data_IF_866812005805
#
_entry.id   IF_866812005805
#
_cell.length_a   1.000
_cell.length_b   1.000
_cell.length_c   1.000
_cell.angle_alpha   90.00
_cell.angle_beta   90.00
_cell.angle_gamma   90.00
#
_symmetry.space_group_name_H-M   'P 1'
#
loop_
_entity.id
_entity.type
_entity.pdbx_description
1 polymer ?
#
# COMPACT_ATOMS: atom_id res chain seq x y z
N UNK A 1 -10.10 28.37 77.68
CA UNK A 1 -10.38 28.61 76.35
C UNK A 1 -11.00 27.71 75.13
N UNK A 2 -12.30 27.65 75.32
CA UNK A 2 -12.58 26.59 74.75
C UNK A 2 -12.80 26.09 73.17
N UNK A 3 -12.57 24.44 73.07
CA UNK A 3 -12.14 24.13 71.70
C UNK A 3 -13.49 24.59 70.57
N UNK A 4 -14.39 24.73 71.11
CA UNK A 4 -15.30 25.15 70.26
C UNK A 4 -15.19 26.94 69.16
N UNK A 5 -14.14 27.32 69.73
CA UNK A 5 -13.56 28.66 69.41
C UNK A 5 -12.89 28.32 68.09
N UNK A 6 -11.88 27.41 68.55
CA UNK A 6 -10.60 26.95 67.73
C UNK A 6 -10.89 26.09 66.06
N UNK A 7 -12.35 25.67 66.42
CA UNK A 7 -13.00 24.88 65.12
C UNK A 7 -13.47 25.86 64.23
N UNK A 8 -13.85 27.43 64.79
CA UNK A 8 -14.47 27.97 63.88
C UNK A 8 -13.59 29.02 63.07
N UNK A 9 -12.16 29.03 63.46
CA UNK A 9 -10.99 29.53 62.88
C UNK A 9 -10.23 28.13 62.03
N UNK A 10 -10.40 27.25 62.19
CA UNK A 10 -9.97 26.21 60.87
C UNK A 10 -10.85 26.20 59.69
N UNK A 11 -12.11 26.81 60.00
CA UNK A 11 -12.66 27.09 58.68
C UNK A 11 -12.70 27.88 57.71
N UNK A 12 -12.20 28.85 58.03
CA UNK A 12 -12.02 30.76 57.12
C UNK A 12 -10.17 30.51 56.61
N UNK A 13 -9.88 29.25 55.94
CA UNK A 13 -9.10 28.96 55.40
C UNK A 13 -8.90 27.94 54.61
N UNK A 14 -10.37 27.92 54.12
CA UNK A 14 -10.54 27.11 52.66
C UNK A 14 -11.41 28.30 51.84
N UNK A 15 -10.53 29.14 51.59
CA UNK A 15 -10.35 30.48 50.55
C UNK A 15 -10.14 29.27 49.22
N UNK A 16 -10.11 28.00 48.89
CA UNK A 16 -10.07 27.97 47.50
C UNK A 16 -10.41 29.16 46.42
N UNK A 17 -9.74 30.56 46.45
CA UNK A 17 -9.24 31.54 45.91
C UNK A 17 -9.44 30.32 43.95
N UNK A 18 -10.70 30.36 43.49
CA UNK A 18 -10.67 29.90 42.59
C UNK A 18 -9.89 31.00 41.57
N UNK A 19 -8.76 30.40 41.69
CA UNK A 19 -7.76 31.17 40.62
C UNK A 19 -8.01 30.85 38.73
N UNK A 20 -8.45 31.18 38.77
CA UNK A 20 -9.03 31.35 36.91
C UNK A 20 -6.98 31.64 36.78
N UNK A 21 -7.01 29.76 36.26
CA UNK A 21 -5.81 28.91 36.05
C UNK A 21 -5.23 30.35 34.84
N UNK A 22 -4.28 31.56 35.45
CA UNK A 22 -3.79 32.12 34.44
C UNK A 22 -2.79 31.06 33.43
N UNK A 23 -3.04 31.56 32.32
CA UNK A 23 -2.07 30.98 31.02
C UNK A 23 -0.59 30.68 31.47
N UNK A 24 0.06 29.85 31.60
CA UNK A 24 1.18 29.22 31.51
C UNK A 24 2.10 30.09 30.79
N UNK A 25 2.98 30.85 31.31
CA UNK A 25 3.75 31.54 30.77
C UNK A 25 4.20 30.80 29.09
N UNK A 26 4.72 29.97 29.36
CA UNK A 26 4.81 28.95 28.40
C UNK A 26 3.83 28.87 27.15
N UNK A 27 2.76 28.58 27.18
CA UNK A 27 1.72 29.24 26.65
C UNK A 27 1.44 30.09 25.94
N UNK A 28 1.56 31.59 26.73
CA UNK A 28 1.74 33.21 26.32
C UNK A 28 2.59 33.07 25.44
N UNK A 29 3.95 32.60 25.56
CA UNK A 29 4.98 32.61 24.67
C UNK A 29 4.70 32.05 23.40
N UNK A 30 4.05 30.39 23.30
CA UNK A 30 3.21 30.51 21.84
C UNK A 30 2.20 31.08 21.46
N UNK A 31 1.83 31.52 22.19
CA UNK A 31 0.51 32.16 21.21
C UNK A 31 0.37 33.54 20.87
N UNK A 32 2.02 34.16 21.38
CA UNK A 32 2.45 35.29 20.76
C UNK A 32 3.26 35.18 19.40
N UNK A 33 4.07 33.93 18.98
CA UNK A 33 4.30 33.58 18.22
C UNK A 33 3.51 34.10 16.96
N UNK A 34 4.40 34.66 15.95
CA UNK A 34 4.37 35.11 14.57
C UNK A 34 4.32 34.44 13.41
N UNK A 35 5.09 33.24 13.49
CA UNK A 35 5.68 32.10 11.98
C UNK A 35 5.10 30.79 12.79
N UNK A 36 4.17 30.01 12.22
CA UNK A 36 4.69 28.46 11.80
C UNK A 36 5.57 27.92 12.70
N UNK A 37 6.82 28.00 12.46
CA UNK A 37 8.02 27.62 12.58
C UNK A 37 8.22 28.30 14.19
N UNK A 38 8.46 29.72 14.22
CA UNK A 38 8.53 29.53 16.05
C UNK A 38 7.93 29.10 16.87
N UNK A 39 6.29 29.09 16.00
CA UNK A 39 5.27 28.36 17.71
C UNK A 39 5.69 26.95 17.76
N UNK A 40 5.84 26.18 16.68
CA UNK A 40 6.00 25.01 16.48
C UNK A 40 7.14 24.29 17.64
N UNK A 41 8.39 25.69 16.91
CA UNK A 41 9.91 24.99 17.88
C UNK A 41 9.64 25.28 19.43
N UNK A 42 8.50 26.39 19.80
CA UNK A 42 8.08 26.83 21.29
C UNK A 42 7.23 25.52 21.84
N UNK A 43 6.51 24.86 20.92
CA UNK A 43 5.35 23.84 21.37
C UNK A 43 6.30 22.33 21.51
N UNK A 44 7.70 22.30 20.55
CA UNK A 44 7.91 20.87 20.97
C UNK A 44 9.24 21.26 22.12
N UNK A 45 9.47 22.58 21.82
CA UNK A 45 10.27 22.59 23.52
C UNK A 45 9.45 22.35 24.79
N UNK A 46 8.26 23.00 24.81
CA UNK A 46 7.79 23.32 26.52
C UNK A 46 6.44 22.42 26.35
N UNK A 47 6.50 21.44 25.52
CA UNK A 47 4.91 20.85 25.75
C UNK A 47 4.69 20.40 27.52
N UNK A 48 5.78 19.79 27.68
CA UNK A 48 6.10 19.28 29.09
C UNK A 48 5.20 20.33 30.24
N UNK A 49 5.57 21.49 29.76
CA UNK A 49 5.40 22.64 30.45
C UNK A 49 4.57 23.65 30.68
N UNK A 50 3.59 22.98 29.64
CA UNK A 50 1.37 22.98 29.78
C UNK A 50 1.33 22.42 30.68
N UNK A 51 0.06 23.48 31.17
CA UNK A 51 -0.25 23.01 32.03
C UNK A 51 -2.18 22.52 31.64
N UNK A 52 -2.02 20.82 31.80
CA UNK A 52 -3.13 20.57 31.34
C UNK A 52 -3.78 20.11 29.99
N UNK A 53 -4.51 19.33 29.81
CA UNK A 53 -4.58 19.34 28.17
C UNK A 53 -5.09 20.18 27.63
N UNK A 54 -5.95 21.46 27.94
CA UNK A 54 -6.51 22.49 27.18
C UNK A 54 -5.26 23.17 26.87
N UNK A 55 -4.16 23.52 27.78
CA UNK A 55 -3.23 24.23 27.14
C UNK A 55 -2.48 23.47 26.12
N UNK A 56 -2.29 22.28 26.33
CA UNK A 56 -1.91 21.73 25.04
C UNK A 56 -2.81 21.70 23.71
N UNK A 57 -3.68 21.63 24.07
CA UNK A 57 -4.85 21.83 22.97
C UNK A 57 -5.11 22.81 22.55
N UNK A 58 -4.93 24.35 23.16
CA UNK A 58 -4.57 25.31 22.84
C UNK A 58 -3.48 26.16 21.76
N UNK A 59 -2.03 25.13 22.36
CA UNK A 59 -0.90 25.52 21.90
C UNK A 59 -0.81 24.68 19.94
N UNK A 60 -1.13 23.56 20.37
CA UNK A 60 -1.35 22.59 18.75
C UNK A 60 -2.42 23.28 17.87
N UNK A 61 -3.36 24.17 18.40
CA UNK A 61 -4.72 25.32 17.59
C UNK A 61 -3.72 26.10 17.00
N UNK A 62 -3.09 27.17 17.81
CA UNK A 62 -1.94 28.07 17.60
C UNK A 62 -1.41 27.99 15.66
N UNK A 63 -0.52 26.58 16.15
CA UNK A 63 -0.30 25.63 14.78
C UNK A 63 -0.97 26.08 13.65
N UNK A 64 -2.14 25.57 13.91
CA UNK A 64 -3.51 25.13 12.85
C UNK A 64 -3.48 26.51 12.30
N UNK A 65 -3.87 27.59 13.31
CA UNK A 65 -4.03 29.27 13.28
C UNK A 65 -2.96 29.52 12.18
N UNK A 66 -1.74 29.42 12.23
CA UNK A 66 -1.33 30.07 11.72
C UNK A 66 -0.77 29.22 10.27
N UNK A 67 -0.90 27.81 10.29
CA UNK A 67 -0.88 27.48 8.83
C UNK A 67 -1.78 27.51 7.62
N UNK A 68 -3.33 27.83 8.75
CA UNK A 68 -4.54 28.01 7.92
C UNK A 68 -3.91 29.61 7.73
N UNK A 69 -3.46 30.63 8.00
CA UNK A 69 -3.34 31.31 7.57
C UNK A 69 -2.64 31.99 6.30
N UNK A 70 -1.48 31.16 6.53
CA UNK A 70 -0.69 30.49 4.52
C UNK A 70 -1.77 29.91 4.53
N UNK A 71 -2.47 28.96 4.25
CA UNK A 71 -3.70 28.26 3.57
C UNK A 71 -4.62 29.20 2.61
N UNK A 72 -5.21 30.10 3.57
CA UNK A 72 -5.91 31.37 3.18
C UNK A 72 -5.00 32.33 2.16
N UNK A 73 -4.13 32.58 2.52
CA UNK A 73 -3.58 33.56 1.83
C UNK A 73 -3.17 33.01 0.44
N UNK A 74 -2.36 32.42 0.35
CA UNK A 74 -2.47 31.24 -1.01
C UNK A 74 -3.87 30.68 -1.96
N UNK A 75 -4.42 30.57 -1.15
CA UNK A 75 -5.79 30.10 -1.95
C UNK A 75 -6.32 31.52 -2.78
N UNK A 76 -6.42 32.62 -1.55
CA UNK A 76 -6.86 34.04 -2.09
C UNK A 76 -6.18 34.58 -3.49
N UNK A 77 -4.95 34.22 -3.69
CA UNK A 77 -3.78 34.65 -4.87
C UNK A 77 -4.02 33.84 -5.69
N UNK A 78 -4.51 32.34 -5.49
CA UNK A 78 -4.80 31.40 -7.01
C UNK A 78 -6.04 31.84 -7.45
N UNK A 79 -6.99 31.81 -6.43
CA UNK A 79 -8.78 32.52 -6.88
C UNK A 79 -8.69 33.93 -7.58
N UNK A 80 -7.45 34.58 -7.30
CA UNK A 80 -7.68 36.58 -8.14
C UNK A 80 -6.82 35.48 -9.33
N UNK A 81 -5.76 35.06 -9.09
CA UNK A 81 -4.69 34.61 -10.37
C UNK A 81 -6.05 34.06 -11.76
N UNK A 82 -6.88 33.05 -10.89
CA UNK A 82 -8.11 32.70 -12.13
C UNK A 82 -8.65 33.36 -12.05
N UNK A 83 -9.31 34.58 -11.90
CA UNK A 83 -10.09 35.53 -12.41
C UNK A 83 -9.57 36.54 -13.64
N UNK A 84 -8.23 36.84 -13.45
CA UNK A 84 -6.88 37.57 -13.90
C UNK A 84 -7.11 37.11 -15.22
N UNK A 85 -7.15 35.38 -15.58
CA UNK A 85 -6.75 35.25 -16.34
C UNK A 85 -7.97 34.42 -17.49
N UNK A 86 -9.15 34.51 -16.51
CA UNK A 86 -10.49 34.99 -16.94
C UNK A 86 -11.12 35.96 -17.94
N UNK A 87 -11.03 36.72 -16.95
CA UNK A 87 -11.01 38.23 -17.45
C UNK A 87 -9.43 39.07 -18.60
N UNK A 88 -8.80 38.19 -18.92
CA UNK A 88 -8.07 38.78 -19.71
C UNK A 88 -7.36 40.27 -18.92
N UNK A 89 -7.69 40.53 -18.23
CA UNK A 89 -7.19 41.69 -17.28
C UNK A 89 -6.51 41.78 -15.76
N UNK A 90 -5.68 42.52 -15.46
CA UNK A 90 -4.91 42.62 -14.46
C UNK A 90 -3.53 41.97 -14.69
N UNK A 91 -2.59 41.45 -13.44
CA UNK A 91 -1.43 40.65 -13.16
C UNK A 91 -1.66 39.73 -12.53
N UNK A 92 -1.06 38.71 -12.75
CA UNK A 92 -0.91 37.80 -11.76
C UNK A 92 0.04 37.71 -10.59
N UNK A 93 -0.47 37.26 -9.28
CA UNK A 93 0.18 37.39 -8.15
C UNK A 93 1.24 35.96 -8.22
N UNK A 94 2.44 36.09 -7.77
CA UNK A 94 3.43 35.15 -7.13
C UNK A 94 1.97 34.26 -6.26
N UNK A 95 2.53 32.68 -6.55
CA UNK A 95 1.78 31.53 -5.44
C UNK A 95 3.27 30.88 -5.17
N UNK A 96 2.89 30.77 -3.67
CA UNK A 96 3.98 29.48 -3.25
C UNK A 96 3.14 28.25 -2.79
N UNK A 97 3.09 27.52 -4.54
CA UNK A 97 2.25 25.98 -4.34
C UNK A 97 2.95 25.19 -3.35
N UNK A 98 4.34 24.94 -3.49
CA UNK A 98 4.68 23.52 -2.11
C UNK A 98 4.62 24.39 -0.69
N UNK A 99 5.05 25.74 -0.48
CA UNK A 99 4.39 26.58 0.67
C UNK A 99 3.09 26.49 0.83
N UNK A 100 1.97 25.97 -0.31
CA UNK A 100 0.60 26.57 0.40
C UNK A 100 0.36 24.45 0.57
N UNK A 101 0.46 23.46 0.06
CA UNK A 101 0.76 22.26 0.22
C UNK A 101 1.61 21.74 1.73
N UNK A 102 2.52 21.97 1.89
CA UNK A 102 3.33 22.10 2.93
C UNK A 102 2.45 22.65 4.21
N UNK A 103 1.82 23.74 4.46
CA UNK A 103 0.88 24.45 5.20
C UNK A 103 -0.62 23.74 5.06
N UNK A 104 -1.11 23.30 4.28
CA UNK A 104 -2.19 22.10 4.85
C UNK A 104 -2.07 20.92 4.92
N UNK A 105 -0.93 20.30 4.95
CA UNK A 105 -0.59 18.98 5.65
C UNK A 105 -0.09 19.74 7.00
N UNK A 106 0.57 20.64 7.30
CA UNK A 106 1.04 21.32 8.38
C UNK A 106 -0.11 21.58 9.15
N UNK A 107 -1.18 22.07 8.92
CA UNK A 107 -2.74 22.15 9.05
C UNK A 107 -3.54 20.76 9.75
N UNK A 108 -3.94 20.00 9.13
CA UNK A 108 -3.98 19.01 9.05
C UNK A 108 -3.29 18.30 10.13
N UNK A 109 -2.16 17.96 10.30
CA UNK A 109 -1.54 16.94 11.27
C UNK A 109 -1.56 17.90 12.74
N UNK A 110 -1.24 19.23 12.83
CA UNK A 110 -1.53 19.64 14.31
C UNK A 110 -3.24 19.96 14.55
N UNK A 111 -4.00 19.99 13.56
CA UNK A 111 -5.18 19.33 13.80
C UNK A 111 -5.61 18.14 14.76
N UNK A 112 -4.94 17.09 14.16
CA UNK A 112 -4.87 15.52 14.78
C UNK A 112 -4.36 15.65 16.55
N UNK A 113 -3.24 16.35 16.43
CA UNK A 113 -2.34 16.93 17.88
C UNK A 113 -3.32 17.48 18.83
N UNK A 114 -4.27 18.54 18.29
CA UNK A 114 -4.64 19.22 18.87
C UNK A 114 -5.69 18.60 19.52
N UNK A 115 -6.81 17.49 18.86
CA UNK A 115 -8.05 16.36 18.91
C UNK A 115 -7.27 15.76 20.21
N UNK A 116 -6.26 15.27 20.17
CA UNK A 116 -5.58 14.30 21.31
C UNK A 116 -6.01 14.98 22.67
N UNK A 117 -5.63 16.10 22.83
CA UNK A 117 -5.83 17.01 24.33
C UNK A 117 -7.01 17.21 24.19
N UNK A 118 -8.12 17.95 23.23
CA UNK A 118 -9.46 19.00 22.79
C UNK A 118 -10.47 18.25 23.70
N UNK A 119 -10.51 16.44 23.67
CA UNK A 119 -11.23 15.72 23.73
C UNK A 119 -11.26 15.07 25.49
N UNK A 120 -9.74 15.75 26.20
CA UNK A 120 -9.38 15.00 27.49
C UNK A 120 -10.22 15.91 28.44
N UNK A 121 -10.39 15.49 29.45
CA UNK A 121 -10.79 16.13 30.85
C UNK A 121 -9.60 17.32 31.36
N UNK A 122 -10.13 18.25 30.81
CA UNK A 122 -9.66 19.77 31.22
C UNK A 122 -8.64 19.55 33.21
N UNK A 123 -8.24 20.72 33.65
CA UNK A 123 -7.46 20.90 34.92
C UNK A 123 -8.66 20.46 36.41
N UNK A 124 -10.12 20.86 35.41
CA UNK A 124 -11.22 20.80 36.65
C UNK A 124 -11.64 19.80 36.05
N UNK A 125 -11.73 18.33 35.70
CA UNK A 125 -11.84 16.98 34.92
C UNK A 125 -12.80 17.40 34.11
N UNK A 126 -13.49 18.70 33.88
CA UNK A 126 -14.61 18.75 32.80
C UNK A 126 -13.75 18.21 31.23
N UNK A 127 -14.89 17.41 30.77
CA UNK A 127 -14.80 17.45 29.05
C UNK A 127 -15.66 18.54 28.44
N UNK A 128 -14.75 19.44 27.43
CA UNK A 128 -14.92 20.53 26.81
C UNK A 128 -14.34 20.80 26.27
N UNK A 129 -14.32 20.09 24.66
CA UNK A 129 -13.42 20.27 23.64
C UNK A 129 -13.88 21.80 23.04
N UNK A 130 -12.58 22.87 22.58
CA UNK A 130 -13.23 24.10 22.39
C UNK A 130 -12.58 24.41 20.73
N UNK A 131 -11.88 23.55 20.05
CA UNK A 131 -11.36 23.33 18.47
C UNK A 131 -12.04 22.20 17.59
N UNK A 132 -12.42 21.10 18.81
CA UNK A 132 -13.23 20.11 17.78
C UNK A 132 -14.09 20.34 16.53
N UNK A 133 -14.87 21.14 16.36
CA UNK A 133 -15.86 21.45 15.50
C UNK A 133 -15.14 22.60 14.63
N UNK A 134 -14.37 23.27 14.61
CA UNK A 134 -14.06 24.26 14.16
C UNK A 134 -12.98 24.05 13.82
N UNK A 135 -12.14 22.52 14.11
CA UNK A 135 -10.81 22.68 13.16
C UNK A 135 -11.42 21.10 12.12
N UNK A 136 -12.34 20.27 12.57
CA UNK A 136 -13.33 19.84 11.59
C UNK A 136 -13.73 20.43 10.61
N UNK A 137 -14.25 21.43 10.19
CA UNK A 137 -14.98 22.06 9.02
C UNK A 137 -13.83 22.92 8.40
N UNK A 138 -12.65 23.47 8.94
CA UNK A 138 -11.81 24.07 8.54
C UNK A 138 -10.66 22.86 7.41
N UNK A 139 -10.66 22.20 8.22
CA UNK A 139 -9.59 21.06 7.86
C UNK A 139 -9.89 19.58 6.77
N UNK A 140 -11.25 19.41 6.82
CA UNK A 140 -11.61 18.39 6.27
C UNK A 140 -11.60 18.98 4.82
N UNK A 141 -12.25 19.70 4.35
CA UNK A 141 -11.91 20.30 2.77
C UNK A 141 -10.33 19.70 2.07
N UNK A 142 -9.62 20.37 2.82
CA UNK A 142 -8.02 20.80 2.61
C UNK A 142 -7.20 19.95 2.63
N UNK A 143 -7.95 18.42 3.15
CA UNK A 143 -7.06 17.64 3.01
C UNK A 143 -6.65 16.71 2.01
N UNK A 144 -7.25 16.67 0.64
CA UNK A 144 -7.25 16.69 -0.77
C UNK A 144 -5.52 16.78 -1.37
N UNK A 145 -5.22 18.44 -0.56
CA UNK A 145 -4.04 18.72 -1.02
C UNK A 145 -2.83 18.24 -0.41
N UNK A 146 -2.73 17.46 0.93
CA UNK A 146 -1.54 16.50 1.32
C UNK A 146 -1.48 15.17 0.22
N UNK A 147 -2.19 14.77 -0.58
CA UNK A 147 -2.34 14.23 -1.89
C UNK A 147 -0.98 15.08 -2.92
N UNK A 148 -1.45 16.23 -2.81
CA UNK A 148 0.00 16.91 -3.80
C UNK A 148 1.43 16.79 -3.47
N UNK A 149 1.25 17.25 -2.28
CA UNK A 149 2.47 17.15 -0.94
C UNK A 149 3.07 16.19 -1.14
N UNK A 150 2.43 15.07 -0.86
CA UNK A 150 3.58 13.65 -0.80
C UNK A 150 4.02 13.06 -2.09
N UNK A 151 3.04 13.33 -3.27
CA UNK A 151 3.50 13.39 -4.49
C UNK A 151 4.79 14.03 -5.23
N UNK A 152 4.87 15.81 -4.44
CA UNK A 152 5.74 16.54 -4.90
C UNK A 152 7.10 16.09 -4.48
N UNK A 153 7.27 15.92 -3.21
CA UNK A 153 8.12 15.52 -2.42
C UNK A 153 8.59 13.83 -2.22
N UNK A 154 7.95 12.98 -2.70
CA UNK A 154 7.94 11.70 -2.92
C UNK A 154 9.22 10.92 -3.00
N UNK A 155 9.86 11.55 -4.35
CA UNK A 155 11.03 11.05 -5.04
C UNK A 155 12.52 11.53 -4.29
N UNK A 156 12.16 12.76 -3.17
CA UNK A 156 12.86 13.51 -2.91
C UNK A 156 13.32 13.25 -1.05
N UNK A 157 11.84 12.89 -0.69
CA UNK A 157 11.54 12.66 1.25
C UNK A 157 10.80 11.43 0.93
N UNK A 158 11.24 10.14 1.17
CA UNK A 158 10.26 9.27 1.53
C UNK A 158 9.81 8.86 2.40
N UNK A 159 10.36 9.09 3.35
CA UNK A 159 9.84 9.22 4.85
C UNK A 159 9.20 10.15 5.13
N UNK A 160 9.22 11.63 4.76
CA UNK A 160 8.18 12.77 4.76
C UNK A 160 6.86 12.48 3.99
N UNK A 161 7.21 11.83 2.69
CA UNK A 161 5.91 11.36 2.17
C UNK A 161 5.30 10.44 2.60
N UNK A 162 5.79 9.14 3.03
CA UNK A 162 5.54 8.47 4.18
C UNK A 162 4.36 8.82 4.92
N UNK A 163 4.75 9.64 5.81
CA UNK A 163 4.38 11.14 7.20
C UNK A 163 2.90 11.77 6.15
N UNK A 164 2.79 12.17 5.09
CA UNK A 164 2.02 12.86 4.31
C UNK A 164 0.65 12.03 4.06
N UNK A 165 1.10 11.03 3.52
CA UNK A 165 0.19 10.11 2.95
C UNK A 165 -0.74 8.99 4.22
N UNK A 166 0.05 9.33 4.88
CA UNK A 166 -0.12 8.34 6.85
C UNK A 166 -1.11 9.40 7.01
N UNK A 167 -0.73 10.77 7.16
CA UNK A 167 -1.57 11.80 8.11
C UNK A 167 -3.06 11.86 7.12
N UNK A 168 -3.24 11.89 6.08
CA UNK A 168 -4.47 11.61 5.00
C UNK A 168 -4.87 10.18 5.26
N UNK A 169 -4.12 9.44 5.14
CA UNK A 169 -5.18 7.71 5.65
C UNK A 169 -5.59 7.61 6.77
N UNK A 170 -5.11 8.21 7.97
CA UNK A 170 -5.33 8.01 9.45
C UNK A 170 -6.11 8.72 9.60
N UNK A 171 -6.38 10.05 9.68
CA UNK A 171 -7.29 10.97 9.44
C UNK A 171 -8.39 10.72 8.98
N UNK A 172 -8.57 10.15 8.11
CA UNK A 172 -10.00 9.14 7.89
C UNK A 172 -10.71 8.71 9.32
N UNK A 173 -10.26 8.03 9.97
CA UNK A 173 -10.51 7.51 10.85
C UNK A 173 -10.51 7.96 12.57
N UNK A 174 -10.08 9.36 12.33
CA UNK A 174 -10.03 10.24 13.40
C UNK A 174 -10.78 10.67 14.18
N UNK A 175 -11.02 10.93 15.21
CA UNK A 175 -12.27 11.65 15.97
C UNK A 175 -12.47 12.76 15.95
N UNK A 176 -11.50 13.33 15.35
CA UNK A 176 -11.64 15.04 14.67
C UNK A 176 -12.77 15.00 13.66
N UNK A 177 -13.14 14.08 12.99
CA UNK A 177 -14.01 14.07 11.56
C UNK A 177 -14.81 13.20 11.72
N UNK A 178 -15.19 12.98 13.18
CA UNK A 178 -16.68 12.07 12.78
C UNK A 178 -18.09 12.76 13.34
N UNK A 179 -18.10 13.84 13.12
CA UNK A 179 -19.22 14.65 12.97
C UNK A 179 -19.43 15.37 11.28
N UNK A 180 -18.43 14.94 10.77
CA UNK A 180 -18.61 14.96 9.45
C UNK A 180 -19.39 14.42 8.39
N UNK A 181 -20.27 15.18 8.11
CA UNK A 181 -21.19 13.88 6.84
C UNK A 181 -20.56 13.60 5.62
N UNK A 182 -19.86 12.53 5.58
CA UNK A 182 -19.29 11.90 4.36
C UNK A 182 -20.08 11.80 3.41
N UNK A 183 -21.27 11.71 3.25
CA UNK A 183 -22.59 11.37 2.48
C UNK A 183 -22.42 12.86 1.67
N UNK A 184 -22.26 13.89 1.74
CA UNK A 184 -22.03 15.41 0.98
C UNK A 184 -21.27 15.21 0.55
N UNK A 185 -19.68 14.92 1.01
CA UNK A 185 -18.58 15.45 0.75
C UNK A 185 -17.59 13.76 1.34
N UNK A 186 -18.28 12.74 -0.13
CA UNK A 186 -17.26 11.55 0.24
C UNK A 186 -15.53 11.90 0.01
N UNK A 187 -15.11 10.96 0.96
CA UNK A 187 -13.50 10.58 0.51
C UNK A 187 -13.31 9.43 -0.58
N UNK A 188 -13.18 10.43 -1.95
CA UNK A 188 -12.85 9.61 -2.84
C UNK A 188 -11.56 8.68 -3.25
N UNK A 189 -11.14 9.10 -2.17
CA UNK A 189 -9.41 8.84 -2.87
C UNK A 189 -8.78 8.13 -1.90
N UNK A 190 -9.71 8.06 -1.16
CA UNK A 190 -8.81 6.84 0.66
C UNK A 190 -8.64 5.54 0.02
N UNK A 191 -8.96 5.12 -1.14
CA UNK A 191 -8.28 3.41 -1.11
C UNK A 191 -6.98 3.95 -1.70
N UNK A 192 -7.20 4.69 -3.08
CA UNK A 192 -5.62 4.73 -3.71
C UNK A 192 -4.75 5.48 -2.91
N UNK A 193 -5.66 6.38 -1.67
CA UNK A 193 -3.94 7.24 -1.24
C UNK A 193 -4.28 6.24 -0.31
N UNK A 194 -4.33 5.18 0.29
CA UNK A 194 -4.08 3.52 1.54
C UNK A 194 -3.25 3.38 0.45
N UNK A 195 -3.06 2.61 -0.72
CA UNK A 195 -2.44 1.69 -1.95
C UNK A 195 -0.92 3.02 -1.72
N UNK A 196 -0.96 3.81 -2.23
CA UNK A 196 0.38 4.39 -2.32
C UNK A 196 1.18 4.81 -0.77
N UNK A 197 0.52 4.90 0.16
CA UNK A 197 0.98 4.86 1.51
C UNK A 197 1.45 3.78 1.79
N UNK A 198 0.85 2.56 1.77
CA UNK A 198 1.39 0.88 1.53
C UNK A 198 2.63 0.80 0.61
N UNK A 199 2.57 1.94 -0.58
CA UNK A 199 4.02 1.41 -1.15
C UNK A 199 5.17 2.07 -0.91
N UNK A 200 5.20 3.27 -0.16
CA UNK A 200 5.81 3.74 0.55
C UNK A 200 6.19 3.30 1.81
N UNK A 201 5.59 2.72 2.67
CA UNK A 201 5.52 2.20 3.97
C UNK A 201 6.55 1.01 3.53
N UNK A 202 6.12 0.35 2.35
CA UNK A 202 6.86 -0.98 1.98
C UNK A 202 8.70 -0.58 1.90
N UNK A 203 8.60 0.65 0.80
CA UNK A 203 9.75 1.47 0.58
C UNK A 203 11.16 1.83 1.62
N UNK A 204 10.12 2.36 3.11
CA UNK A 204 10.83 2.47 3.92
C UNK A 204 10.66 1.61 5.04
N UNK A 205 10.86 0.40 4.60
CA UNK A 205 10.92 -1.31 5.43
C UNK A 205 9.69 -1.14 6.55
N UNK A 206 8.44 -0.49 6.64
CA UNK A 206 8.24 -0.86 7.35
C UNK A 206 6.60 -1.63 7.17
N UNK A 207 7.40 -3.08 6.73
CA UNK A 207 5.78 -3.81 7.07
C UNK A 207 4.40 -3.84 7.56
N UNK A 208 4.43 -3.75 8.69
CA UNK A 208 3.19 -3.40 8.95
C UNK A 208 2.32 -2.54 8.86
N UNK A 209 2.57 -1.43 8.64
CA UNK A 209 2.42 0.12 8.25
C UNK A 209 1.44 -0.37 6.97
N UNK A 210 2.64 -0.64 5.75
CA UNK A 210 2.01 -1.10 4.70
C UNK A 210 0.75 -2.13 4.63
N UNK A 211 1.00 -3.28 4.92
CA UNK A 211 -0.13 -4.55 5.58
C UNK A 211 -1.67 -3.12 5.78
N UNK A 212 -1.06 -2.73 7.01
CA UNK A 212 -2.10 -2.14 7.52
C UNK A 212 -3.10 -0.81 5.98
N UNK A 213 -2.33 -0.39 5.44
CA UNK A 213 -2.75 0.40 4.50
C UNK A 213 -3.44 -0.05 3.07
N UNK A 214 -3.03 -1.63 2.96
CA UNK A 214 -3.50 -2.19 2.00
C UNK A 214 -4.61 -2.78 2.41
N UNK A 215 -4.67 -2.82 3.86
CA UNK A 215 -6.46 -3.66 4.58
C UNK A 215 -6.99 -2.23 4.08
N UNK A 216 -6.63 -1.33 4.39
CA UNK A 216 -7.64 -0.42 3.88
C UNK A 216 -8.01 0.27 2.32
N UNK A 217 -7.05 -0.21 1.44
CA UNK A 217 -7.76 -0.01 0.09
C UNK A 217 -7.85 -1.77 -0.49
N UNK A 218 -8.19 -2.51 0.39
CA UNK A 218 -8.98 -3.93 -0.43
C UNK A 218 -9.92 -3.49 0.44
N UNK A 219 -10.56 -2.29 1.21
CA UNK A 219 -12.18 -2.02 1.19
C UNK A 219 -12.84 -1.14 -0.05
N UNK A 220 -11.57 -0.84 -1.27
CA UNK A 220 -12.69 0.30 -2.07
C UNK A 220 -12.10 -0.78 -3.72
N UNK A 221 -12.96 -1.20 -4.14
CA UNK A 221 -13.62 -1.60 -5.62
C UNK A 221 -12.55 -0.77 -6.15
N UNK A 222 -12.12 -0.23 -6.32
CA UNK A 222 -11.69 0.56 -7.46
C UNK A 222 -9.83 0.19 -7.35
N UNK A 223 -9.52 0.04 -6.47
CA UNK A 223 -7.78 -0.26 -5.81
C UNK A 223 -8.20 -1.88 -6.01
N UNK A 224 -9.00 -2.05 -5.23
CA UNK A 224 -9.12 -3.66 -4.96
C UNK A 224 -7.75 -4.64 -5.17
N UNK A 225 -7.88 -4.71 -6.84
CA UNK A 225 -7.16 -5.70 -7.56
C UNK A 225 -5.81 -5.16 -7.03
N UNK A 226 -5.15 -4.43 -7.56
CA UNK A 226 -3.71 -3.87 -7.21
C UNK A 226 -3.61 -3.95 -5.40
N UNK A 227 -4.40 -3.57 -4.66
CA UNK A 227 -4.31 -3.75 -3.43
C UNK A 227 -4.04 -5.45 -2.95
N UNK A 228 -4.88 -6.46 -3.73
CA UNK A 228 -5.13 -7.43 -3.37
C UNK A 228 -3.50 -8.43 -3.54
N UNK A 229 -2.94 -7.89 -4.76
CA UNK A 229 -1.81 -8.26 -5.43
C UNK A 229 -0.82 -7.99 -4.84
N UNK A 230 -0.49 -6.44 -3.84
CA UNK A 230 0.34 -6.21 -3.30
C UNK A 230 -0.05 -6.52 -1.84
N UNK A 231 -1.03 -7.03 -1.06
CA UNK A 231 -1.33 -8.12 0.14
C UNK A 231 -0.56 -9.41 -0.41
N UNK A 232 -1.02 -9.84 -1.40
CA UNK A 232 -0.08 -11.46 -1.63
C UNK A 232 1.39 -10.90 -1.65
N UNK A 233 1.91 -10.36 -2.30
CA UNK A 233 3.23 -9.70 -2.52
C UNK A 233 4.04 -9.41 -1.10
N UNK A 234 3.15 -8.50 -0.33
CA UNK A 234 3.95 -8.32 0.72
C UNK A 234 3.89 -9.06 2.38
N UNK A 235 2.60 -10.19 1.77
CA UNK A 235 2.97 -11.33 2.80
C UNK A 235 3.53 -12.87 2.57
N UNK A 236 4.18 -12.62 0.92
CA UNK A 236 5.24 -13.64 0.24
C UNK A 236 6.78 -13.06 0.73
N UNK A 237 6.75 -11.26 1.26
CA UNK A 237 8.00 -11.02 1.45
C UNK A 237 8.96 -11.91 2.69
N UNK A 238 10.53 -12.01 2.42
CA UNK A 238 10.89 -12.35 4.16
C UNK A 238 10.48 -13.79 4.91
N UNK A 239 9.99 -14.93 3.90
CA UNK A 239 9.81 -16.27 4.33
C UNK A 239 10.97 -16.48 4.72
N UNK A 240 11.61 -16.86 5.68
CA UNK A 240 13.15 -17.40 6.08
C UNK A 240 12.53 -19.12 6.65
N UNK A 241 11.59 -18.89 7.60
CA UNK A 241 11.15 -20.23 8.67
C UNK A 241 10.28 -21.25 7.77
N UNK A 242 9.82 -22.37 8.11
CA UNK A 242 8.77 -23.15 8.47
C UNK A 242 7.63 -22.17 8.81
N UNK A 243 7.25 -21.23 10.21
CA UNK A 243 6.88 -20.77 10.44
C UNK A 243 6.11 -19.45 9.50
N UNK A 244 7.20 -18.92 9.02
CA UNK A 244 6.59 -17.98 8.02
C UNK A 244 5.88 -18.71 6.85
N UNK A 245 6.23 -19.42 6.47
CA UNK A 245 5.63 -19.88 5.39
C UNK A 245 4.48 -20.28 5.37
N UNK A 246 4.17 -21.29 6.91
CA UNK A 246 2.45 -21.33 7.30
C UNK A 246 1.90 -20.03 7.91
N UNK A 247 2.42 -19.01 8.07
CA UNK A 247 1.75 -17.61 8.29
C UNK A 247 1.06 -17.21 6.59
N UNK A 248 2.36 -17.53 5.88
CA UNK A 248 2.00 -16.78 4.60
C UNK A 248 0.67 -17.91 3.77
N UNK A 249 0.76 -19.61 3.94
CA UNK A 249 0.07 -19.94 3.73
C UNK A 249 -1.57 -19.84 4.16
N UNK A 250 -1.57 -19.34 5.23
CA UNK A 250 -2.86 -18.79 6.34
C UNK A 250 -3.21 -18.21 5.43
N UNK A 251 -2.57 -16.89 5.10
CA UNK A 251 -2.93 -15.48 4.30
C UNK A 251 -3.24 -15.95 2.88
N UNK A 252 -2.96 -16.54 2.62
CA UNK A 252 -3.33 -17.37 1.00
C UNK A 252 -4.66 -18.00 1.47
N UNK A 253 -5.06 -19.01 2.43
CA UNK A 253 -6.05 -19.43 2.69
C UNK A 253 -7.42 -18.40 2.86
N UNK A 254 -7.04 -17.40 3.92
CA UNK A 254 -8.34 -16.60 4.02
C UNK A 254 -8.44 -15.75 2.64
N UNK A 255 -7.28 -15.39 2.13
CA UNK A 255 -7.54 -14.71 0.43
C UNK A 255 -8.95 -15.16 -0.13
N UNK A 256 -8.25 -16.58 -0.40
CA UNK A 256 -9.03 -17.71 -0.99
C UNK A 256 -10.63 -17.68 -0.92
N UNK A 257 -10.67 -17.89 0.47
CA UNK A 257 -12.54 -17.91 0.90
C UNK A 257 -12.72 -16.87 0.49
N UNK A 258 -12.09 -15.40 0.72
CA UNK A 258 -12.75 -13.77 0.66
C UNK A 258 -12.70 -14.22 -1.46
N UNK A 259 -12.02 -14.58 -1.76
CA UNK A 259 -12.27 -14.31 -3.32
C UNK A 259 -12.04 -15.64 -4.06
N UNK A 260 -13.63 -16.48 -3.74
CA UNK A 260 -13.62 -17.69 -4.39
C UNK A 260 -13.23 -17.83 -5.97
N UNK A 261 -13.31 -17.21 -6.65
CA UNK A 261 -12.86 -16.38 -8.17
C UNK A 261 -12.16 -16.12 -8.69
N UNK A 262 -11.23 -15.90 -7.82
CA UNK A 262 -9.98 -15.19 -7.79
C UNK A 262 -8.71 -16.17 -8.50
N UNK A 263 -8.65 -15.66 -9.67
CA UNK A 263 -7.73 -16.59 -9.98
C UNK A 263 -6.06 -16.85 -9.61
N UNK A 264 -5.91 -15.69 -9.30
CA UNK A 264 -4.46 -15.00 -8.77
C UNK A 264 -4.17 -15.51 -7.38
N UNK A 265 -5.14 -15.38 -6.50
CA UNK A 265 -5.13 -16.57 -4.77
C UNK A 265 -5.30 -17.55 -5.70
N UNK A 266 -5.94 -18.45 -6.00
CA UNK A 266 -6.02 -19.50 -6.33
C UNK A 266 -4.40 -19.76 -6.86
N UNK A 267 -4.14 -19.51 -7.70
CA UNK A 267 -2.59 -20.14 -8.06
C UNK A 267 -1.42 -19.60 -7.50
N UNK A 268 -1.54 -19.07 -6.82
CA UNK A 268 -0.58 -18.60 -5.51
C UNK A 268 -0.56 -19.72 -4.71
N UNK A 269 -1.93 -19.77 -4.13
CA UNK A 269 -2.05 -20.81 -3.17
C UNK A 269 -1.52 -22.54 -3.47
N UNK A 270 -2.30 -22.48 -4.51
CA UNK A 270 -1.59 -23.82 -5.31
C UNK A 270 -0.10 -24.05 -5.21
N UNK A 271 0.75 -22.84 -5.66
CA UNK A 271 1.52 -23.31 -6.43
C UNK A 271 2.68 -23.10 -4.65
N UNK A 272 2.00 -22.78 -3.62
CA UNK A 272 2.73 -22.67 -2.42
C UNK A 272 2.25 -24.22 -1.93
N UNK A 273 1.46 -24.94 -1.71
CA UNK A 273 1.07 -25.93 -1.30
C UNK A 273 1.91 -27.11 -2.24
N UNK A 274 2.43 -26.80 -3.56
CA UNK A 274 3.60 -27.75 -3.83
C UNK A 274 4.69 -27.25 -3.42
N UNK A 275 5.23 -26.40 -2.89
CA UNK A 275 6.12 -26.15 -2.28
C UNK A 275 6.44 -26.26 -1.05
N UNK A 276 5.65 -26.08 -0.46
CA UNK A 276 5.41 -27.04 1.20
C UNK A 276 5.38 -28.23 1.26
N UNK A 277 5.64 -28.90 0.50
CA UNK A 277 5.43 -30.76 0.13
C UNK A 277 3.73 -31.13 0.23
N UNK A 278 3.14 -30.44 0.22
CA UNK A 278 1.68 -30.82 -0.03
C UNK A 278 0.68 -30.88 -1.13
N UNK A 279 1.30 -31.74 -1.79
CA UNK A 279 1.03 -31.54 -3.17
C UNK A 279 -0.47 -32.42 -3.53
N UNK A 280 -0.93 -32.76 -2.79
CA UNK A 280 -2.50 -33.91 -2.53
C UNK A 280 -3.31 -32.67 -2.28
N UNK A 281 -2.85 -31.15 -1.52
CA UNK A 281 -4.11 -30.02 -1.24
C UNK A 281 -4.16 -29.42 -2.49
N UNK A 282 -2.96 -29.21 -2.91
CA UNK A 282 -3.20 -28.57 -4.43
C UNK A 282 -3.94 -29.46 -5.22
N UNK A 283 -3.44 -31.05 -5.61
CA UNK A 283 -4.36 -31.21 -6.54
C UNK A 283 -6.00 -31.44 -6.37
N UNK A 284 -5.77 -31.55 -5.29
CA UNK A 284 -7.81 -31.34 -5.20
C UNK A 284 -8.10 -29.78 -5.43
N UNK A 285 -7.71 -28.70 -4.70
CA UNK A 285 -7.95 -27.32 -5.08
C UNK A 285 -8.26 -27.75 -6.57
N UNK A 286 -6.87 -27.81 -7.88
CA UNK A 286 -7.45 -27.80 -8.70
C UNK A 286 -8.36 -28.36 -9.48
N UNK A 287 -8.71 -29.68 -8.61
CA UNK A 287 -9.45 -30.81 -9.38
C UNK A 287 -10.92 -30.07 -8.81
N UNK A 288 -11.08 -29.38 -7.70
CA UNK A 288 -12.63 -28.39 -7.15
C UNK A 288 -12.87 -27.72 -8.06
N UNK A 289 -11.69 -26.71 -8.40
CA UNK A 289 -11.44 -25.45 -9.51
C UNK A 289 -12.10 -26.35 -11.11
N UNK A 290 -11.83 -27.79 -11.78
CA UNK A 290 -12.02 -27.63 -13.12
C UNK A 290 -13.29 -28.57 -13.02
N UNK A 291 -13.76 -28.78 -11.77
CA UNK A 291 -15.29 -29.32 -11.80
C UNK A 291 -16.33 -28.41 -11.60
N UNK A 292 -15.82 -26.94 -11.33
CA UNK A 292 -16.89 -25.97 -11.55
C UNK A 292 -16.65 -25.23 -12.86
N UNK A 293 -15.40 -25.20 -13.30
CA UNK A 293 -15.00 -24.62 -14.66
C UNK A 293 -13.62 -25.48 -15.35
N UNK A 294 -14.53 -26.75 -16.72
CA UNK A 294 -13.51 -27.50 -17.06
C UNK A 294 -12.79 -26.66 -18.17
N UNK A 295 -12.87 -25.40 -17.77
CA UNK A 295 -12.04 -24.45 -19.05
C UNK A 295 -11.39 -23.47 -17.99
N UNK A 296 -11.26 -23.24 -17.21
CA UNK A 296 -10.48 -22.50 -16.12
C UNK A 296 -9.17 -22.52 -16.63
N UNK A 297 -8.63 -21.37 -17.55
CA UNK A 297 -6.93 -21.58 -17.83
C UNK A 297 -6.08 -21.81 -16.75
N UNK A 298 -6.59 -20.93 -15.83
CA UNK A 298 -5.52 -21.22 -14.31
C UNK A 298 -5.22 -22.40 -13.88
N UNK A 299 -6.11 -22.74 -13.73
CA UNK A 299 -6.16 -24.54 -13.13
C UNK A 299 -5.76 -25.61 -14.01
N UNK A 300 -6.24 -25.62 -15.03
CA UNK A 300 -5.32 -26.64 -16.19
C UNK A 300 -4.20 -26.25 -16.46
N UNK A 301 -3.60 -25.02 -16.62
CA UNK A 301 -1.79 -25.08 -16.57
C UNK A 301 -0.74 -25.52 -15.19
N UNK A 302 -2.06 -25.40 -14.22
CA UNK A 302 -1.19 -25.51 -12.69
C UNK A 302 -1.42 -27.50 -12.43
N UNK A 303 -2.61 -27.80 -13.09
CA UNK A 303 -2.56 -29.49 -13.23
C UNK A 303 -1.69 -30.35 -14.28
N UNK A 304 -1.31 -29.30 -15.13
CA UNK A 304 -0.45 -29.79 -16.17
C UNK A 304 1.05 -29.79 -15.60
N UNK A 305 1.04 -28.40 -15.19
CA UNK A 305 2.79 -28.22 -14.03
C UNK A 305 2.54 -29.71 -13.09
N UNK A 306 1.45 -29.82 -12.34
CA UNK A 306 1.80 -30.87 -11.46
C UNK A 306 2.12 -32.23 -11.70
N UNK A 307 1.37 -32.31 -13.44
CA UNK A 307 1.86 -33.44 -14.18
C UNK A 307 3.31 -33.64 -14.44
N UNK A 308 3.71 -32.55 -14.95
CA UNK A 308 5.17 -32.12 -15.25
C UNK A 308 6.19 -32.68 -14.27
N UNK A 309 5.90 -31.92 -13.21
CA UNK A 309 6.46 -32.33 -11.81
C UNK A 309 6.92 -33.61 -11.88
N UNK A 310 5.33 -34.48 -11.60
CA UNK A 310 5.76 -35.80 -11.33
C UNK A 310 6.29 -36.64 -12.89
N UNK A 311 6.60 -36.31 -13.76
CA UNK A 311 7.25 -36.51 -14.74
C UNK A 311 6.10 -37.51 -16.15
N UNK A 312 4.60 -37.00 -15.46
CA UNK A 312 3.88 -37.03 -16.20
C UNK A 312 3.57 -36.64 -17.74
N UNK A 313 4.45 -36.46 -18.50
CA UNK A 313 5.00 -35.57 -19.41
C UNK A 313 3.49 -35.88 -20.46
N UNK A 314 3.40 -36.97 -20.58
CA UNK A 314 2.15 -37.02 -21.77
C UNK A 314 0.87 -36.21 -21.45
N UNK A 315 0.40 -36.87 -20.22
CA UNK A 315 -0.63 -35.83 -19.50
C UNK A 315 -0.60 -33.91 -19.38
N UNK A 316 0.98 -33.62 -19.00
CA UNK A 316 1.22 -31.94 -18.63
C UNK A 316 1.33 -31.83 -20.18
N UNK A 317 1.32 -32.45 -21.04
CA UNK A 317 1.04 -32.14 -22.82
C UNK A 317 -0.38 -31.31 -23.22
N UNK A 318 -0.51 -32.59 -22.84
CA UNK A 318 -2.46 -32.72 -23.14
C UNK A 318 -2.95 -31.53 -22.11
N UNK A 319 -2.75 -31.65 -21.07
CA UNK A 319 -3.24 -30.13 -20.19
C UNK A 319 -2.84 -28.99 -20.84
N UNK A 320 -1.39 -28.60 -21.34
CA UNK A 320 -1.20 -27.44 -21.58
C UNK A 320 -1.39 -26.39 -22.77
N UNK A 321 -1.40 -28.01 -23.79
CA UNK A 321 -2.35 -28.01 -25.22
C UNK A 321 -4.04 -27.30 -25.09
N UNK A 322 -4.20 -27.67 -23.77
CA UNK A 322 -5.53 -27.19 -23.35
C UNK A 322 -5.56 -25.67 -22.64
N UNK A 323 -4.77 -25.40 -22.32
CA UNK A 323 -4.54 -24.28 -21.58
C UNK A 323 -4.67 -23.30 -23.14
N UNK A 324 -3.75 -23.68 -23.38
CA UNK A 324 -3.10 -22.34 -24.33
C UNK A 324 -4.12 -22.16 -25.42
N UNK A 325 -5.16 -23.28 -25.75
CA UNK A 325 -6.51 -23.04 -26.58
C UNK A 325 -7.50 -22.01 -26.56
N UNK A 326 -7.05 -21.67 -24.45
CA UNK A 326 -8.43 -20.66 -23.47
C UNK A 326 -7.46 -19.37 -23.93
N UNK A 327 -6.02 -19.04 -23.92
CA UNK A 327 -5.16 -17.97 -23.80
C UNK A 327 -3.82 -18.72 -23.96
N UNK A 328 -3.34 -18.00 -25.24
CA UNK A 328 -2.59 -18.43 -26.08
C UNK A 328 -1.59 -17.33 -26.27
N UNK A 329 -0.99 -16.51 -25.15
CA UNK A 329 -0.61 -16.11 -24.74
C UNK A 329 0.62 -15.70 -23.83
N UNK A 330 0.82 -17.31 -22.93
CA UNK A 330 1.72 -17.42 -22.12
C UNK A 330 2.77 -17.57 -22.06
N UNK A 331 3.76 -17.11 -21.90
CA UNK A 331 5.50 -17.43 -22.93
C UNK A 331 5.33 -18.81 -22.07
N UNK A 332 5.21 -18.53 -20.02
CA UNK A 332 5.77 -19.85 -19.62
C UNK A 332 5.01 -21.39 -19.45
N UNK A 333 3.83 -21.07 -20.30
CA UNK A 333 3.38 -22.87 -20.64
C UNK A 333 3.80 -23.09 -21.79
N UNK A 334 4.18 -22.07 -23.06
CA UNK A 334 4.56 -23.08 -23.97
C UNK A 334 6.23 -23.17 -23.60
N UNK A 335 7.07 -22.65 -22.77
CA UNK A 335 8.10 -23.06 -22.33
C UNK A 335 7.68 -24.36 -21.32
N UNK A 336 7.15 -24.96 -20.23
CA UNK A 336 6.81 -26.00 -19.94
C UNK A 336 6.58 -27.24 -21.14
N UNK A 337 5.70 -26.81 -22.04
CA UNK A 337 5.54 -27.80 -22.86
C UNK A 337 6.51 -28.11 -23.77
N UNK A 338 7.27 -27.05 -24.50
CA UNK A 338 8.82 -27.48 -24.55
C UNK A 338 9.56 -28.12 -23.85
N UNK A 339 9.75 -27.60 -22.20
CA UNK A 339 10.27 -28.54 -21.57
C UNK A 339 9.80 -30.09 -21.54
N UNK A 340 8.57 -30.52 -21.72
CA UNK A 340 8.58 -31.85 -21.24
C UNK A 340 8.48 -32.64 -22.17
N UNK A 341 8.71 -32.23 -24.18
CA UNK A 341 8.80 -32.70 -24.66
C UNK A 341 10.03 -33.09 -25.12
N UNK A 342 11.42 -31.99 -24.71
CA UNK A 342 12.47 -32.04 -24.29
C UNK A 342 12.88 -33.83 -23.67
N UNK A 343 12.44 -33.38 -22.35
CA UNK A 343 12.75 -34.42 -21.70
C UNK A 343 12.14 -35.80 -22.40
N UNK A 344 10.82 -35.60 -22.98
CA UNK A 344 10.39 -37.31 -23.73
C UNK A 344 11.99 -37.40 -24.68
N UNK A 345 12.00 -36.57 -25.40
CA UNK A 345 12.97 -36.72 -26.23
C UNK A 345 14.74 -37.55 -25.85
N UNK A 346 14.68 -36.95 -24.84
CA UNK A 346 16.28 -36.96 -24.15
C UNK A 346 15.71 -38.40 -23.28
N UNK A 347 14.35 -38.79 -22.93
CA UNK A 347 14.54 -40.31 -22.37
C UNK A 347 14.27 -40.94 -23.54
N UNK A 348 13.90 -40.97 -24.62
CA UNK A 348 14.28 -41.98 -25.99
C UNK A 348 15.49 -42.50 -26.31
N UNK A 349 15.61 -43.77 -27.11
CA UNK A 349 16.72 -44.26 -27.22
C UNK A 349 16.63 -44.51 -29.03
N UNK A 350 15.96 -44.15 -29.39
CA UNK A 350 15.97 -43.65 -30.98
C UNK A 350 16.25 -42.26 -31.21
N UNK A 351 17.18 -42.11 -31.92
CA UNK A 351 17.57 -40.93 -32.56
C UNK A 351 16.65 -40.52 -33.07
N UNK A 352 15.70 -41.12 -34.33
CA UNK A 352 14.98 -40.79 -35.31
C UNK A 352 13.47 -40.31 -34.16
N UNK A 353 13.43 -41.14 -33.03
CA UNK A 353 12.08 -40.02 -32.21
C UNK A 353 12.65 -39.11 -31.25
N UNK A 354 14.05 -38.86 -30.95
CA UNK A 354 14.81 -38.43 -30.40
C UNK A 354 14.44 -36.32 -31.11
N UNK A 355 14.51 -36.94 -32.56
CA UNK A 355 14.26 -35.70 -33.94
C UNK A 355 12.98 -35.35 -33.98
N UNK A 356 12.32 -36.69 -33.81
CA UNK A 356 10.52 -36.22 -33.62
C UNK A 356 10.06 -34.97 -33.12
N UNK A 357 10.47 -35.22 -32.04
CA UNK A 357 10.32 -34.69 -30.33
C UNK A 357 10.82 -33.34 -30.25
N UNK A 358 12.37 -32.93 -31.22
CA UNK A 358 12.95 -32.14 -31.51
C UNK A 358 11.94 -31.34 -32.14
N UNK A 359 11.42 -31.72 -32.93
CA UNK A 359 10.94 -31.06 -33.76
C UNK A 359 9.61 -30.81 -33.73
N UNK A 360 8.72 -31.49 -32.55
CA UNK A 360 7.59 -31.25 -32.22
C UNK A 360 8.09 -29.45 -31.03
N UNK A 361 8.72 -29.86 -30.62
CA UNK A 361 8.88 -28.87 -29.04
C UNK A 361 9.47 -27.70 -29.73
N UNK A 362 10.23 -27.92 -30.56
CA UNK A 362 10.85 -26.31 -31.52
C UNK A 362 9.41 -25.10 -31.87
N UNK A 363 8.65 -25.03 -32.37
CA UNK A 363 7.81 -23.94 -32.81
C UNK A 363 7.18 -24.00 -31.30
N UNK A 364 6.93 -24.75 -29.95
CA UNK A 364 6.48 -23.66 -28.88
C UNK A 364 7.60 -22.98 -28.07
N UNK A 365 8.84 -23.63 -28.05
CA UNK A 365 9.87 -22.80 -27.63
C UNK A 365 9.79 -21.59 -28.52
N UNK A 366 10.07 -21.77 -29.92
CA UNK A 366 10.38 -20.17 -30.57
C UNK A 366 9.12 -19.45 -30.46
N UNK A 367 7.81 -19.86 -30.03
CA UNK A 367 6.51 -19.04 -29.03
C UNK A 367 6.75 -18.48 -28.21
N UNK A 368 7.54 -18.73 -27.28
CA UNK A 368 7.65 -18.64 -26.23
C UNK A 368 8.60 -17.58 -26.09
N UNK A 369 10.06 -17.49 -27.06
CA UNK A 369 10.79 -16.78 -27.15
C UNK A 369 10.49 -15.27 -28.11
N UNK A 370 9.45 -15.49 -28.79
CA UNK A 370 8.35 -14.43 -29.48
C UNK A 370 7.84 -13.44 -28.49
N UNK A 371 7.44 -13.98 -27.65
CA UNK A 371 6.40 -13.69 -26.56
C UNK A 371 7.83 -13.05 -25.39
N UNK A 372 8.22 -13.73 -25.07
CA UNK A 372 9.22 -13.25 -23.95
C UNK A 372 10.83 -12.85 -24.19
N UNK A 373 11.34 -12.37 -24.92
CA UNK A 373 12.57 -12.29 -25.70
C UNK A 373 13.71 -12.04 -24.98
N UNK A 374 13.04 -11.52 -23.98
CA UNK A 374 14.20 -10.94 -22.32
C UNK A 374 14.24 -12.00 -21.94
N UNK A 375 13.46 -12.76 -21.48
CA UNK A 375 13.23 -13.74 -20.78
C UNK A 375 13.49 -13.35 -19.16
N UNK A 376 12.33 -12.15 -19.59
CA UNK A 376 11.43 -11.87 -17.71
C UNK A 376 10.70 -13.14 -17.11
N UNK A 377 9.80 -13.59 -18.23
CA UNK A 377 9.11 -14.55 -17.28
C UNK A 377 8.99 -16.19 -17.61
N UNK A 378 9.74 -16.43 -18.54
CA UNK A 378 10.06 -18.07 -18.80
C UNK A 378 11.50 -18.38 -19.41
N UNK A 379 11.97 -19.15 -18.64
CA UNK A 379 13.23 -19.80 -19.27
C UNK A 379 13.54 -21.03 -20.25
N UNK A 380 13.42 -20.06 -21.64
CA UNK A 380 13.38 -20.87 -22.45
C UNK A 380 13.97 -21.48 -23.36
N UNK A 381 15.32 -20.25 -23.12
CA UNK A 381 16.40 -19.98 -23.67
C UNK A 381 17.30 -21.59 -23.78
N UNK A 382 17.21 -22.29 -23.04
CA UNK A 382 18.39 -23.61 -22.86
C UNK A 382 17.65 -24.94 -23.28
N UNK A 383 16.36 -24.89 -23.12
CA UNK A 383 15.56 -25.98 -24.13
C UNK A 383 15.60 -25.59 -25.57
N UNK A 384 15.42 -24.69 -26.01
CA UNK A 384 15.74 -23.82 -27.49
C UNK A 384 16.50 -24.71 -28.00
N UNK A 385 18.01 -24.29 -27.19
CA UNK A 385 19.57 -24.52 -27.47
C UNK A 385 19.42 -26.25 -27.54
N UNK A 386 18.75 -26.94 -27.00
CA UNK A 386 18.64 -28.20 -27.40
C UNK A 386 17.90 -28.79 -28.49
N UNK A 387 16.86 -27.83 -28.94
CA UNK A 387 16.28 -28.23 -30.14
C UNK A 387 17.25 -27.81 -31.04
N UNK A 388 17.81 -26.77 -31.21
CA UNK A 388 18.76 -26.40 -32.47
C UNK A 388 19.78 -27.30 -32.38
N UNK A 389 20.82 -27.62 -31.47
CA UNK A 389 21.71 -28.47 -31.21
C UNK A 389 21.63 -29.91 -32.06
N UNK A 390 20.52 -30.35 -31.56
CA UNK A 390 19.91 -31.85 -31.61
C UNK A 390 19.26 -31.73 -33.21
N UNK A 391 18.49 -30.28 -34.02
CA UNK A 391 18.10 -30.42 -35.24
C UNK A 391 19.02 -30.21 -36.27
N UNK A 392 20.46 -29.32 -36.07
CA UNK A 392 20.98 -28.34 -36.72
C UNK A 392 22.43 -28.29 -36.62
N UNK A 393 22.91 -28.99 -35.67
CA UNK A 393 24.38 -29.02 -34.47
C UNK A 393 24.75 -27.77 -34.47
N UNK A 394 25.58 -27.85 -33.56
CA UNK A 394 26.54 -27.05 -33.18
C UNK A 394 27.24 -26.05 -33.78
N UNK A 395 27.04 -25.97 -35.23
CA UNK A 395 27.97 -25.41 -35.93
C UNK A 395 27.06 -24.26 -36.99
N UNK A 396 25.63 -24.69 -37.13
CA UNK A 396 24.79 -23.66 -37.08
C UNK A 396 24.14 -22.36 -36.44
N UNK A 397 24.35 -21.41 -36.80
CA UNK A 397 24.18 -19.50 -36.19
C UNK A 397 23.13 -19.54 -35.41
N UNK A 398 22.36 -20.21 -35.00
CA UNK A 398 20.77 -20.21 -33.94
C UNK A 398 21.23 -20.86 -33.09
N UNK A 399 22.09 -22.00 -33.08
CA UNK A 399 22.68 -22.44 -32.29
C UNK A 399 23.92 -21.55 -30.90
N UNK A 400 24.74 -20.93 -31.95
CA UNK A 400 26.10 -20.27 -31.66
C UNK A 400 25.23 -18.73 -31.09
N UNK A 401 24.38 -18.25 -31.67
CA UNK A 401 23.65 -17.24 -30.95
C UNK A 401 22.88 -17.64 -29.37
N UNK A 402 22.38 -19.20 -29.24
CA UNK A 402 21.62 -19.17 -27.68
C UNK A 402 22.51 -19.61 -27.15
N UNK A 403 23.94 -20.39 -27.34
CA UNK A 403 24.92 -20.43 -26.70
C UNK A 403 25.60 -19.11 -26.06
N UNK A 404 26.49 -18.22 -27.19
CA UNK A 404 26.34 -16.90 -26.45
C UNK A 404 24.97 -16.41 -25.43
N UNK A 405 23.87 -16.54 -25.39
CA UNK A 405 23.10 -16.08 -24.81
C UNK A 405 23.04 -16.38 -23.24
N UNK A 406 23.22 -18.08 -23.02
CA UNK A 406 23.03 -18.51 -22.31
C UNK A 406 24.57 -18.49 -21.29
N UNK A 407 25.81 -18.34 -21.90
CA UNK A 407 27.00 -17.78 -21.04
C UNK A 407 27.35 -16.04 -20.35
#
# INVERSE_FOLDING_TARGET
MNMKKLMILALMMLGTSVAFAAQSDALKAILKAKTFDDAEALVKSSLNSLVGNEEKAAAYNKLVDLAMEKVSKEQEAMQNNQMVEQLKTGKLAPVDTIGYEKACYDAVLNGLECEKYDILPNVKGKVKPKFHDANANRLWPIRTQLIMYGQEIGEKDKDLALKVFSTYVDSNKSSLFSGIDRSKQPDEYLGEVSRVAAVYAYQTKNIDLANKYVDIALEDTATYKQALDMKIFFASQGLKTKDDSLKFEKTLEELYVKNPGSDVVFGQLASLYQSLGQPERGAKMIEDRLAKDPNNYTALALKAQTDMNAQRYDEAIAGFKKALSIKDDDPLVYAYMGFCINAKAAASQSVQDQKKLYTESLPYLEKCRQIDPERQHANWAYPLLQCYYSLYGENDARTKELEALIK
#
